data_IF_553063417492
#
_entry.id   IF_553063417492
#
_cell.length_a   1.000
_cell.length_b   1.000
_cell.length_c   1.000
_cell.angle_alpha   90.00
_cell.angle_beta   90.00
_cell.angle_gamma   90.00
#
_symmetry.space_group_name_H-M   'P 1'
#
loop_
_entity.id
_entity.type
_entity.pdbx_description
1 polymer ?
#
# COMPACT_ATOMS: atom_id res chain seq x y z
N UNK A 1 8.64 -6.65 -8.17
CA UNK A 1 8.31 -5.71 -9.07
C UNK A 1 9.96 -6.03 -9.84
N UNK A 2 9.64 -6.25 -11.21
CA UNK A 2 10.34 -5.96 -12.38
C UNK A 2 11.39 -4.50 -12.33
N UNK A 3 11.77 -3.98 -13.29
CA UNK A 3 12.43 -2.25 -13.43
C UNK A 3 11.04 -2.02 -14.29
N UNK A 4 10.47 -2.82 -15.27
CA UNK A 4 9.66 -2.06 -15.71
C UNK A 4 8.68 -1.76 -14.73
N UNK A 5 8.03 -2.79 -14.51
CA UNK A 5 6.91 -2.28 -13.26
C UNK A 5 6.89 -1.17 -12.30
N UNK A 6 8.52 -1.16 -11.68
CA UNK A 6 8.73 -0.18 -10.91
C UNK A 6 8.75 1.16 -11.49
N UNK A 7 9.07 1.42 -12.65
CA UNK A 7 8.73 2.85 -13.20
C UNK A 7 7.65 3.23 -13.62
N UNK A 8 6.75 2.08 -13.93
CA UNK A 8 5.40 2.28 -14.23
C UNK A 8 4.37 2.95 -12.73
N UNK A 9 5.50 2.42 -11.69
CA UNK A 9 5.09 2.69 -10.12
C UNK A 9 5.47 3.80 -9.69
N UNK A 10 6.49 4.11 -10.35
CA UNK A 10 6.96 5.79 -9.91
C UNK A 10 6.07 6.81 -10.87
N UNK A 11 5.79 6.70 -12.19
CA UNK A 11 5.22 7.32 -12.92
C UNK A 11 3.26 7.30 -12.03
N UNK A 12 2.56 6.69 -11.96
CA UNK A 12 1.25 6.38 -11.69
C UNK A 12 1.15 7.19 -10.15
N UNK A 13 2.54 7.31 -9.15
CA UNK A 13 2.31 7.83 -8.29
C UNK A 13 2.49 9.41 -8.64
N UNK A 14 3.33 9.52 -9.40
CA UNK A 14 3.63 10.99 -9.85
C UNK A 14 2.65 11.30 -10.82
N UNK A 15 1.56 10.89 -11.56
CA UNK A 15 0.74 11.00 -11.94
C UNK A 15 -0.40 11.51 -11.18
N UNK A 16 -0.76 10.30 -9.84
CA UNK A 16 -1.32 10.62 -9.12
C UNK A 16 -1.30 12.42 -7.99
N UNK A 17 -0.13 12.73 -7.97
CA UNK A 17 0.03 14.05 -7.45
C UNK A 17 0.12 14.89 -8.14
N UNK A 18 -0.14 14.96 -9.41
CA UNK A 18 -0.58 15.82 -10.68
C UNK A 18 -2.05 16.12 -10.60
N UNK A 19 -2.68 15.18 -10.23
CA UNK A 19 -4.36 15.12 -10.24
C UNK A 19 -4.16 14.26 -11.20
N UNK A 20 -4.10 14.04 -12.32
CA UNK A 20 -4.05 13.18 -13.24
C UNK A 20 -4.95 11.52 -12.92
N UNK A 21 -5.93 11.58 -12.36
CA UNK A 21 -6.05 10.32 -11.66
C UNK A 21 -6.81 9.11 -13.12
N UNK A 22 -7.41 9.64 -14.21
CA UNK A 22 -7.60 8.98 -14.85
C UNK A 22 -6.21 8.16 -15.64
N UNK A 23 -5.00 8.80 -15.85
CA UNK A 23 -3.59 8.41 -16.48
C UNK A 23 -3.00 7.80 -15.19
N UNK A 24 -3.36 7.80 -13.61
CA UNK A 24 -2.68 6.91 -12.88
C UNK A 24 -3.42 5.82 -12.64
N UNK A 25 -4.72 5.49 -12.57
CA UNK A 25 -6.09 4.41 -12.76
C UNK A 25 -4.97 3.60 -13.88
N UNK A 26 -5.22 4.11 -15.12
CA UNK A 26 -4.56 3.38 -16.36
C UNK A 26 -3.31 2.05 -15.85
N UNK A 27 -2.84 3.44 -15.28
CA UNK A 27 -0.79 2.79 -14.91
C UNK A 27 -0.99 1.22 -14.06
N UNK A 28 -2.01 1.62 -12.63
CA UNK A 28 -2.26 0.81 -11.85
C UNK A 28 -2.66 -0.57 -11.95
N UNK A 29 -3.58 -0.20 -12.94
CA UNK A 29 -4.60 -1.64 -13.92
C UNK A 29 -3.59 -2.52 -14.30
N UNK A 30 -2.81 -1.75 -14.93
CA UNK A 30 -1.38 -2.16 -16.12
C UNK A 30 -0.53 -2.79 -15.01
N UNK A 31 -0.26 -2.59 -13.79
CA UNK A 31 0.98 -3.20 -12.94
C UNK A 31 -0.03 -4.39 -12.19
N UNK A 32 -1.41 -4.18 -11.78
CA UNK A 32 -1.99 -5.25 -11.34
C UNK A 32 -2.45 -6.81 -12.23
N UNK A 33 -2.30 -6.32 -13.78
CA UNK A 33 -2.16 -7.10 -15.34
C UNK A 33 -1.19 -8.13 -14.72
N UNK A 34 0.24 -7.53 -14.65
CA UNK A 34 1.40 -7.68 -15.45
C UNK A 34 1.83 -8.44 -14.02
N UNK A 35 1.81 -8.23 -12.72
CA UNK A 35 1.85 -8.44 -11.52
C UNK A 35 0.60 -9.02 -10.53
N UNK A 36 -0.32 -10.13 -10.96
CA UNK A 36 -1.99 -9.78 -10.27
C UNK A 36 -1.67 -10.38 -8.63
N UNK A 37 -0.39 -10.86 -8.07
CA UNK A 37 0.36 -11.21 -7.26
C UNK A 37 0.79 -10.11 -6.34
N UNK A 38 1.24 -8.64 -6.65
CA UNK A 38 1.42 -7.67 -6.13
C UNK A 38 0.44 -6.45 -5.53
N UNK A 39 0.78 -6.30 -4.56
CA UNK A 39 0.14 -5.33 -3.83
C UNK A 39 0.39 -3.83 -4.81
N UNK A 40 1.60 -3.45 -5.64
CA UNK A 40 1.61 -2.39 -5.73
C UNK A 40 0.72 -1.55 -6.59
N UNK A 41 -0.13 -1.77 -7.21
CA UNK A 41 -1.22 -1.33 -8.56
C UNK A 41 -2.60 -1.20 -7.35
N UNK A 42 -2.66 -2.31 -7.02
CA UNK A 42 -3.70 -2.24 -5.52
C UNK A 42 -3.49 -0.88 -4.68
N UNK A 43 -2.63 -0.54 -4.10
CA UNK A 43 -1.88 0.45 -3.18
C UNK A 43 -2.41 2.07 -4.36
N UNK A 44 -1.74 1.71 -5.30
CA UNK A 44 -1.62 2.99 -6.68
C UNK A 44 -3.05 3.56 -6.80
N UNK A 45 -3.79 2.47 -6.94
CA UNK A 45 -5.48 2.76 -6.68
C UNK A 45 -6.37 3.38 -5.59
N UNK A 46 -5.84 2.35 -4.19
CA UNK A 46 -6.28 3.08 -3.19
C UNK A 46 -5.53 4.29 -2.78
N UNK A 47 -4.62 5.36 -3.49
CA UNK A 47 -3.74 5.85 -3.09
C UNK A 47 -4.67 7.40 -4.05
N UNK A 48 -5.39 6.93 -5.28
CA UNK A 48 -6.13 7.62 -6.42
C UNK A 48 -7.24 7.99 -5.25
N UNK A 49 -8.40 6.66 -4.56
CA UNK A 49 -9.07 6.77 -3.95
C UNK A 49 -9.19 8.17 -2.68
N UNK A 50 -8.21 7.59 -2.31
CA UNK A 50 -7.89 8.49 -0.87
C UNK A 50 -7.67 9.99 -1.35
N UNK A 51 -6.85 10.68 -2.43
CA UNK A 51 -6.84 11.44 -3.23
C UNK A 51 -7.94 11.81 -3.49
N UNK A 52 -8.91 11.20 -3.81
CA UNK A 52 -10.60 11.83 -4.12
C UNK A 52 -11.37 11.79 -2.89
N UNK A 53 -11.10 11.60 -1.95
CA UNK A 53 -11.84 11.16 -0.60
C UNK A 53 -13.01 10.28 -0.20
N UNK A 54 -12.57 8.95 -1.50
CA UNK A 54 -12.94 7.74 -1.22
C UNK A 54 -12.35 6.73 -0.50
N UNK A 55 -12.49 7.30 1.05
CA UNK A 55 -11.86 6.54 2.09
C UNK A 55 -12.37 5.19 2.38
N UNK A 56 -13.55 4.87 2.10
CA UNK A 56 -14.13 3.59 1.56
C UNK A 56 -13.72 2.70 1.01
N UNK A 57 -13.33 3.08 -0.41
CA UNK A 57 -12.88 2.17 -1.39
C UNK A 57 -11.80 2.04 -1.22
N UNK A 58 -10.86 3.26 -0.22
CA UNK A 58 -9.08 3.21 -0.23
C UNK A 58 -9.22 1.57 0.90
N UNK A 59 -10.40 1.98 1.52
CA UNK A 59 -9.98 0.90 2.81
C UNK A 59 -9.76 -0.84 1.79
N UNK A 60 -11.47 -0.82 1.07
CA UNK A 60 -11.38 -2.02 0.49
C UNK A 60 -10.57 -2.82 -0.23
N UNK A 61 -9.58 -1.51 -1.06
CA UNK A 61 -8.76 -2.17 -1.70
C UNK A 61 -7.25 -2.63 -1.31
N UNK A 62 -7.08 -1.53 0.03
CA UNK A 62 -6.12 -1.83 0.78
C UNK A 62 -5.98 -3.54 1.01
N UNK A 63 -7.28 -3.03 2.33
CA UNK A 63 -7.72 -4.83 3.05
C UNK A 63 -7.07 -5.76 2.06
N UNK A 64 -8.21 -5.76 1.00
CA UNK A 64 -8.26 -6.83 -0.07
C UNK A 64 -6.74 -7.15 -0.34
N UNK A 65 -5.55 -6.33 -0.56
CA UNK A 65 -4.33 -6.27 -1.26
C UNK A 65 -3.68 -6.11 0.13
N UNK A 66 -3.88 -6.32 1.46
CA UNK A 66 -3.41 -6.53 2.69
C UNK A 66 -3.04 -7.66 2.85
N UNK A 67 -4.16 -8.59 2.46
CA UNK A 67 -4.08 -10.41 3.22
C UNK A 67 -4.55 -11.33 2.26
N UNK A 68 -4.24 -10.41 0.57
CA UNK A 68 -4.19 -11.83 -0.43
C UNK A 68 -3.51 -11.95 -1.22
N UNK A 69 -2.57 -10.47 -1.21
CA UNK A 69 -1.31 -10.38 -2.42
C UNK A 69 -0.26 -11.27 -1.16
N UNK A 70 1.23 -11.93 -2.61
CA UNK A 70 2.30 -12.14 -2.15
C UNK A 70 3.31 -11.33 -1.61
N UNK A 71 3.13 -10.05 -2.74
CA UNK A 71 3.83 -9.20 -2.58
C UNK A 71 3.47 -7.92 -2.13
N UNK A 72 4.53 -6.86 -1.51
CA UNK A 72 4.10 -5.24 -1.13
C UNK A 72 2.57 -5.47 -0.43
N UNK A 73 2.39 -6.64 0.46
CA UNK A 73 1.37 -7.03 1.16
C UNK A 73 1.77 -6.30 2.96
N UNK A 74 2.68 -6.20 3.04
CA UNK A 74 2.99 -5.55 4.37
C UNK A 74 3.10 -4.07 4.01
N UNK A 75 3.49 -3.34 3.08
CA UNK A 75 3.10 -1.83 2.67
C UNK A 75 1.56 -1.44 2.79
N UNK A 76 0.97 -2.66 2.00
CA UNK A 76 -0.32 -2.03 1.89
C UNK A 76 -0.80 -1.94 3.66
N UNK A 77 -0.51 -3.11 3.80
CA UNK A 77 -1.10 -3.39 5.64
C UNK A 77 -0.40 -2.04 6.55
N UNK A 78 0.65 -1.26 6.07
CA UNK A 78 1.05 0.02 6.41
C UNK A 78 -0.15 1.00 6.48
N UNK A 79 -0.47 1.13 4.81
CA UNK A 79 -1.40 2.16 4.09
C UNK A 79 -2.71 1.64 5.09
N UNK A 80 -2.96 0.36 5.29
CA UNK A 80 -4.61 0.51 5.52
C UNK A 80 -4.41 0.72 7.23
N UNK A 81 -3.68 0.60 7.81
CA UNK A 81 -3.60 1.67 9.05
C UNK A 81 -4.24 2.92 8.92
N UNK A 82 -3.25 3.66 8.63
CA UNK A 82 -3.75 5.14 8.17
C UNK A 82 -4.77 5.30 7.59
N UNK A 83 -5.30 4.42 6.40
CA UNK A 83 -6.55 4.80 6.05
C UNK A 83 -7.83 4.72 7.11
N UNK A 84 -7.29 3.55 7.21
CA UNK A 84 -8.40 3.21 8.60
C UNK A 84 -8.56 4.11 10.15
N UNK A 85 -7.05 4.74 9.78
CA UNK A 85 -7.19 5.95 11.49
C UNK A 85 -8.08 7.51 10.69
N UNK A 86 -7.48 7.50 9.16
CA UNK A 86 -8.36 8.56 8.87
C UNK A 86 -9.42 8.74 8.48
N UNK A 87 -10.68 7.77 8.42
CA UNK A 87 -11.75 7.29 8.09
C UNK A 87 -13.01 7.28 9.76
N UNK A 88 -11.83 7.02 10.60
CA UNK A 88 -11.93 7.08 12.01
C UNK A 88 -12.79 5.58 12.25
N UNK A 89 -12.43 4.42 11.71
CA UNK A 89 -12.89 3.07 12.10
C UNK A 89 -11.46 2.54 12.95
N UNK A 90 -11.97 3.09 14.11
CA UNK A 90 -11.18 2.12 15.32
C UNK A 90 -11.13 0.58 15.19
N UNK A 91 -12.30 0.15 14.97
CA UNK A 91 -12.11 -1.47 15.50
C UNK A 91 -11.36 -2.02 13.99
N UNK A 92 -11.04 -1.73 12.78
CA UNK A 92 -10.46 -2.16 11.68
C UNK A 92 -8.90 -1.56 11.79
N UNK A 93 -8.46 -0.35 12.16
CA UNK A 93 -7.09 0.16 12.79
C UNK A 93 -6.67 -0.68 13.79
N UNK A 94 -7.25 -1.17 14.85
CA UNK A 94 -6.68 -1.68 16.04
C UNK A 94 -6.42 -3.42 15.36
N UNK A 95 -7.43 -4.02 14.68
CA UNK A 95 -7.20 -5.23 13.93
C UNK A 95 -5.71 -5.16 13.03
N UNK A 96 -5.66 -3.73 12.25
CA UNK A 96 -4.39 -3.74 11.46
C UNK A 96 -3.19 -3.97 12.00
N UNK A 97 -3.01 -2.72 13.60
CA UNK A 97 -1.91 -2.85 14.10
C UNK A 97 -1.71 -3.98 14.60
N UNK A 98 -2.72 -4.99 15.44
CA UNK A 98 -2.28 -5.52 16.13
C UNK A 98 -1.57 -6.87 15.12
N UNK A 99 -1.90 -6.97 13.69
CA UNK A 99 -1.98 -7.56 13.06
C UNK A 99 0.16 -7.52 12.40
N UNK A 100 0.13 -5.42 12.40
CA UNK A 100 1.28 -5.62 12.04
C UNK A 100 2.44 -5.58 13.47
N UNK A 101 2.12 -5.44 14.05
CA UNK A 101 2.68 -5.73 15.23
C UNK A 101 3.08 -7.83 15.58
N UNK A 102 1.92 -8.41 15.23
CA UNK A 102 2.44 -9.41 15.38
C UNK A 102 3.64 -10.01 14.27
N UNK A 103 3.64 -9.21 12.94
CA UNK A 103 4.38 -9.21 12.18
C UNK A 103 6.27 -9.13 12.28
N UNK A 104 6.10 -7.79 13.01
CA UNK A 104 7.42 -7.48 13.21
C UNK A 104 7.94 -8.50 14.55
N UNK A 105 7.09 -9.06 15.50
CA UNK A 105 7.30 -10.01 16.20
C UNK A 105 8.25 -11.18 16.13
N UNK A 106 7.76 -11.79 14.66
CA UNK A 106 7.99 -12.93 13.87
C UNK A 106 9.18 -12.28 13.33
N UNK A 107 9.20 -11.14 12.56
CA UNK A 107 11.10 -10.81 11.63
C UNK A 107 12.12 -11.31 12.52
N UNK A 108 12.90 -11.64 12.21
CA UNK A 108 14.67 -11.81 12.26
C UNK A 108 15.09 -10.21 12.86
N UNK A 109 15.76 -10.62 14.06
CA UNK A 109 16.40 -9.41 15.05
C UNK A 109 17.19 -8.12 14.35
N UNK A 110 17.78 -9.20 12.58
CA UNK A 110 18.59 -8.41 11.86
C UNK A 110 17.99 -7.78 10.96
N UNK A 111 17.01 -7.96 10.27
CA UNK A 111 16.02 -7.06 9.94
C UNK A 111 15.28 -6.20 10.22
N UNK A 112 14.92 -6.63 11.81
CA UNK A 112 14.38 -5.37 11.96
C UNK A 112 15.06 -3.80 12.73
N UNK A 113 16.53 -4.31 12.46
CA UNK A 113 17.56 -3.72 12.49
C UNK A 113 17.98 -2.77 11.41
N UNK A 114 18.08 -3.09 10.45
CA UNK A 114 17.61 -2.54 9.53
C UNK A 114 16.57 -1.81 9.21
N UNK A 115 15.58 -2.09 9.50
CA UNK A 115 14.30 -1.61 8.64
C UNK A 115 14.45 0.06 9.58
N UNK A 116 14.76 0.04 10.74
CA UNK A 116 15.13 1.00 11.70
C UNK A 116 15.84 1.54 11.08
N UNK A 117 17.06 1.19 10.71
CA UNK A 117 18.29 2.46 10.30
C UNK A 117 18.34 3.09 9.45
N UNK A 118 17.09 2.51 8.04
CA UNK A 118 16.66 2.71 6.77
C UNK A 118 15.48 4.10 6.93
N UNK A 119 14.47 3.90 8.42
CA UNK A 119 14.02 4.93 8.64
C UNK A 119 14.49 6.18 9.23
N UNK A 120 15.16 6.02 10.05
CA UNK A 120 16.23 7.45 10.44
C UNK A 120 17.28 7.39 9.71
N UNK A 121 17.72 7.51 8.47
CA UNK A 121 18.02 7.45 7.10
C UNK A 121 17.54 8.63 6.42
N UNK A 122 16.12 8.33 6.28
CA UNK A 122 15.73 9.30 5.55
C UNK A 122 14.84 10.48 6.14
#
# INVERSE_FOLDING_TARGET
MNNSTKILFEIGFAAVNAGNFDSAQTIFLSLIDAEPENAAGSIGLASIAMAQGQMDEAVELLYESAFSKKSHAHEAKKLLLIATMLKGDQAKAGQVHHSLATEREKMPSEERVAEAEAFFAS
#
